data_IF_931220725429
#
_entry.id   IF_931220725429
#
_cell.length_a   1.000
_cell.length_b   1.000
_cell.length_c   1.000
_cell.angle_alpha   90.00
_cell.angle_beta   90.00
_cell.angle_gamma   90.00
#
_symmetry.space_group_name_H-M   'P 1'
#
loop_
_entity.id
_entity.type
_entity.pdbx_description
1 polymer ?
#
# COMPACT_ATOMS: atom_id res chain seq x y z
N UNK A 1 10.73 -26.31 3.75
CA UNK A 1 10.60 -25.43 5.23
C UNK A 1 11.03 -23.95 5.44
N UNK A 2 10.11 -23.60 6.10
CA UNK A 2 10.28 -21.90 6.56
C UNK A 2 10.72 -21.63 8.14
N UNK A 3 11.51 -21.33 8.04
CA UNK A 3 11.80 -20.44 9.75
C UNK A 3 11.80 -19.11 9.75
N UNK A 4 11.35 -18.11 11.01
CA UNK A 4 11.08 -17.04 10.94
C UNK A 4 11.48 -16.77 12.91
N UNK A 5 11.53 -15.67 12.76
CA UNK A 5 11.27 -14.78 14.64
C UNK A 5 10.46 -13.51 14.67
N UNK A 6 9.81 -13.70 15.40
CA UNK A 6 8.78 -12.52 16.02
C UNK A 6 9.28 -12.04 17.49
N UNK A 7 9.20 -10.84 17.27
CA UNK A 7 9.10 -10.01 18.82
C UNK A 7 8.33 -9.40 19.07
N UNK A 8 7.82 -8.74 20.18
CA UNK A 8 7.11 -8.33 20.33
C UNK A 8 7.33 -7.23 21.83
N UNK A 9 7.13 -6.26 21.94
CA UNK A 9 7.46 -5.34 23.38
C UNK A 9 6.24 -4.97 23.47
N UNK A 10 5.22 -4.76 24.53
CA UNK A 10 4.08 -3.85 25.35
C UNK A 10 4.47 -3.12 25.97
N UNK A 11 3.92 -2.12 26.40
CA UNK A 11 3.85 -1.25 27.39
C UNK A 11 3.06 -2.12 28.65
N UNK A 12 3.47 -1.80 29.64
CA UNK A 12 2.46 -2.41 31.08
C UNK A 12 1.23 -2.03 30.99
N UNK A 13 0.53 -1.36 29.82
CA UNK A 13 -0.51 -0.67 29.70
C UNK A 13 -1.22 -1.69 28.99
N UNK A 14 -0.65 -3.03 28.00
CA UNK A 14 -0.98 -4.03 27.31
C UNK A 14 -0.80 -3.41 25.97
N UNK A 15 -0.94 -2.08 25.53
CA UNK A 15 -0.40 -1.58 24.25
C UNK A 15 0.82 -2.07 23.55
N UNK A 16 1.08 -2.72 22.23
CA UNK A 16 1.81 -2.67 21.62
C UNK A 16 2.72 -2.11 21.30
N UNK A 17 3.91 -1.73 21.94
CA UNK A 17 4.50 -0.50 21.14
C UNK A 17 6.03 -0.38 20.14
N UNK A 18 6.26 -1.91 19.92
CA UNK A 18 7.16 -2.61 18.93
C UNK A 18 6.99 -3.91 18.87
N UNK A 19 6.89 -3.92 17.12
CA UNK A 19 6.55 -5.77 16.75
C UNK A 19 7.82 -5.38 15.54
N UNK A 20 8.75 -6.72 15.42
CA UNK A 20 9.53 -7.27 14.45
C UNK A 20 9.37 -8.38 14.24
N UNK A 21 9.71 -8.86 12.70
CA UNK A 21 9.61 -10.08 12.29
C UNK A 21 10.32 -10.41 11.40
N UNK A 22 11.24 -11.08 11.29
CA UNK A 22 11.67 -11.84 10.16
C UNK A 22 11.83 -12.99 9.77
N UNK A 23 11.56 -13.61 8.26
CA UNK A 23 11.62 -15.36 7.92
C UNK A 23 12.37 -15.02 6.46
N UNK A 24 12.91 -16.88 6.03
CA UNK A 24 13.11 -16.97 4.88
C UNK A 24 12.76 -18.26 4.84
N UNK A 25 12.03 -19.03 3.25
CA UNK A 25 12.15 -20.28 3.50
C UNK A 25 13.49 -21.22 3.05
N UNK A 26 13.26 -22.15 2.73
CA UNK A 26 14.41 -23.33 2.68
C UNK A 26 13.65 -24.40 1.55
N UNK A 27 14.13 -24.22 0.27
CA UNK A 27 13.81 -25.12 -0.33
C UNK A 27 14.78 -26.16 -0.73
N UNK A 28 14.06 -27.82 -0.42
CA UNK A 28 14.46 -28.97 0.20
C UNK A 28 14.92 -29.39 -1.40
N UNK A 29 13.84 -29.32 -2.28
CA UNK A 29 14.25 -30.09 -3.46
C UNK A 29 13.92 -28.50 -4.89
N UNK A 30 14.42 -28.60 -5.72
CA UNK A 30 14.54 -27.77 -6.87
C UNK A 30 13.05 -27.59 -7.35
N UNK A 31 12.62 -26.09 -7.65
CA UNK A 31 11.03 -25.48 -7.55
C UNK A 31 10.98 -25.81 -9.31
N UNK A 32 10.06 -26.56 -9.95
CA UNK A 32 9.92 -27.02 -11.09
C UNK A 32 8.67 -26.17 -11.79
N UNK A 33 8.41 -25.05 -11.04
CA UNK A 33 7.25 -24.47 -11.43
C UNK A 33 7.44 -23.44 -11.12
N UNK A 34 7.22 -21.97 -12.25
CA UNK A 34 6.99 -20.40 -11.84
C UNK A 34 5.74 -20.11 -12.43
N UNK A 35 5.57 -18.81 -11.63
CA UNK A 35 4.35 -17.98 -12.16
C UNK A 35 4.68 -17.64 -13.25
N UNK A 36 5.98 -17.42 -13.99
CA UNK A 36 6.23 -16.34 -15.34
C UNK A 36 7.54 -16.82 -15.53
N UNK A 37 7.64 -17.09 -16.71
CA UNK A 37 8.75 -17.70 -17.57
C UNK A 37 10.06 -16.76 -17.51
N UNK A 38 9.74 -15.79 -16.98
CA UNK A 38 11.24 -14.59 -17.00
C UNK A 38 11.83 -15.38 -15.24
N UNK A 39 10.99 -15.75 -13.92
CA UNK A 39 11.69 -16.49 -13.46
C UNK A 39 12.03 -17.73 -12.95
N UNK A 40 13.06 -18.18 -14.10
CA UNK A 40 13.25 -19.01 -14.02
C UNK A 40 15.26 -19.43 -13.43
N UNK A 41 15.18 -18.13 -13.06
CA UNK A 41 16.70 -17.77 -12.45
C UNK A 41 16.48 -18.79 -11.08
N UNK A 42 14.80 -18.50 -10.05
CA UNK A 42 14.66 -18.54 -9.25
C UNK A 42 14.38 -20.23 -8.83
N UNK A 43 14.58 -21.40 -9.73
CA UNK A 43 14.55 -22.65 -9.88
C UNK A 43 15.05 -23.38 -8.95
N UNK A 44 16.73 -22.58 -9.27
CA UNK A 44 18.00 -23.66 -8.56
C UNK A 44 18.47 -23.07 -7.31
N UNK A 45 17.60 -21.77 -6.36
CA UNK A 45 17.57 -21.41 -5.40
C UNK A 45 17.31 -22.16 -4.14
N UNK A 46 18.27 -22.40 -3.40
CA UNK A 46 17.68 -23.54 -2.64
C UNK A 46 17.02 -22.69 -0.97
N UNK A 47 16.63 -21.36 -0.87
CA UNK A 47 16.21 -20.04 -0.20
C UNK A 47 15.62 -19.57 -0.57
N UNK A 48 14.57 -18.86 -0.41
CA UNK A 48 13.59 -17.43 -0.86
C UNK A 48 14.60 -16.62 -0.15
N UNK A 49 13.74 -15.40 -1.18
CA UNK A 49 14.40 -13.73 -0.42
C UNK A 49 14.14 -13.70 1.39
N UNK A 50 15.09 -13.17 1.87
CA UNK A 50 14.68 -13.00 3.19
C UNK A 50 13.81 -11.59 3.79
N UNK A 51 12.75 -11.86 4.05
CA UNK A 51 11.50 -11.00 4.49
C UNK A 51 11.99 -10.15 6.11
N UNK A 52 11.71 -9.32 5.85
CA UNK A 52 11.79 -8.43 7.53
C UNK A 52 10.91 -7.38 7.35
N UNK A 53 10.15 -7.31 8.84
CA UNK A 53 9.62 -6.09 9.09
C UNK A 53 9.11 -5.46 10.35
N UNK A 54 9.26 -4.23 10.60
CA UNK A 54 8.97 -3.98 11.54
C UNK A 54 7.94 -2.75 11.87
N UNK A 55 7.38 -2.61 13.18
CA UNK A 55 6.48 -2.04 13.58
C UNK A 55 7.01 -1.00 14.67
N UNK A 56 7.08 0.00 14.81
CA UNK A 56 7.18 0.89 16.02
C UNK A 56 5.80 1.97 16.59
N UNK A 57 4.83 1.88 17.67
CA UNK A 57 3.99 2.99 17.94
C UNK A 57 4.77 3.36 19.32
N UNK A 58 4.74 4.98 18.74
CA UNK A 58 5.63 5.84 19.71
C UNK A 58 4.38 6.68 20.66
N UNK A 59 3.32 6.51 20.16
CA UNK A 59 2.03 6.74 20.87
C UNK A 59 0.52 6.43 20.37
N UNK A 60 -0.34 6.21 20.83
CA UNK A 60 -1.35 5.47 20.68
C UNK A 60 -1.82 5.33 19.08
N UNK A 61 -2.01 6.67 18.65
CA UNK A 61 -2.78 7.13 17.42
C UNK A 61 -1.15 6.95 16.04
N UNK A 62 -0.13 6.83 16.67
CA UNK A 62 0.66 6.96 15.22
C UNK A 62 1.73 5.74 15.22
N UNK A 63 2.04 5.16 14.01
CA UNK A 63 2.63 4.01 13.76
C UNK A 63 3.46 4.50 12.50
N UNK A 64 4.94 3.79 12.83
CA UNK A 64 5.94 4.18 12.15
C UNK A 64 6.37 2.40 11.89
N UNK A 65 6.27 2.29 10.62
CA UNK A 65 6.68 0.83 10.14
C UNK A 65 7.82 0.70 8.98
N UNK A 66 8.24 -0.56 9.29
CA UNK A 66 9.00 -0.86 7.18
C UNK A 66 9.17 -2.35 7.24
N UNK A 67 9.54 -2.38 6.03
CA UNK A 67 9.39 -3.82 5.27
C UNK A 67 10.51 -3.97 4.29
N UNK A 68 11.48 -5.04 4.59
CA UNK A 68 12.31 -5.22 3.33
C UNK A 68 12.35 -6.51 3.20
N UNK A 69 12.48 -6.60 1.78
CA UNK A 69 12.77 -8.03 1.03
C UNK A 69 14.02 -8.05 0.47
N UNK A 70 14.85 -8.59 0.93
CA UNK A 70 16.76 -8.70 0.68
C UNK A 70 16.74 -10.00 0.13
N UNK A 71 17.19 -10.33 -1.32
CA UNK A 71 17.75 -10.92 -1.99
C UNK A 71 19.12 -11.40 -1.67
N UNK A 72 19.49 -12.65 -1.13
CA UNK A 72 20.53 -12.73 -0.39
C UNK A 72 22.06 -13.65 -1.82
N UNK A 73 21.13 -13.26 -2.77
CA UNK A 73 22.14 -15.03 -3.82
C UNK A 73 22.86 -12.87 -4.74
N UNK A 74 21.60 -12.34 -5.31
CA UNK A 74 22.30 -11.28 -6.05
C UNK A 74 22.82 -10.09 -4.61
N UNK A 75 22.71 -10.04 -3.64
CA UNK A 75 22.94 -9.51 -2.38
C UNK A 75 22.87 -7.88 -2.53
N UNK A 76 20.95 -7.32 -2.41
CA UNK A 76 20.51 -6.16 -2.86
C UNK A 76 19.37 -6.08 -2.08
N UNK A 77 18.57 -5.08 -1.56
CA UNK A 77 17.05 -4.90 -1.58
C UNK A 77 16.43 -4.99 -2.77
N UNK A 78 15.56 -6.32 -3.24
CA UNK A 78 14.35 -6.38 -3.87
C UNK A 78 13.08 -5.32 -3.31
N UNK A 79 12.80 -5.36 -2.57
CA UNK A 79 12.00 -4.11 -2.46
C UNK A 79 12.26 -3.81 -0.68
N UNK A 80 11.84 -2.25 -0.61
CA UNK A 80 11.69 -1.24 0.75
C UNK A 80 10.63 -1.02 0.50
N UNK A 81 10.00 -0.77 1.74
CA UNK A 81 9.18 0.14 2.44
C UNK A 81 8.67 0.58 3.76
N UNK A 82 8.68 2.09 3.64
CA UNK A 82 8.55 2.28 5.02
C UNK A 82 7.72 3.65 5.29
N UNK A 83 6.70 4.00 6.35
CA UNK A 83 6.05 4.98 6.26
C UNK A 83 5.63 5.82 7.78
N UNK A 84 5.11 6.24 7.85
CA UNK A 84 4.12 7.01 9.16
C UNK A 84 2.70 6.74 8.57
N UNK A 85 1.86 6.36 10.13
CA UNK A 85 0.69 6.51 10.19
C UNK A 85 -0.38 7.29 11.28
N UNK A 86 -0.47 7.49 10.71
CA UNK A 86 -1.93 8.04 11.95
C UNK A 86 -3.19 7.77 12.00
N UNK A 87 -3.91 7.74 13.12
CA UNK A 87 -4.92 7.28 13.19
C UNK A 87 -5.81 7.05 14.49
N UNK A 88 -6.99 8.01 14.59
CA UNK A 88 -7.65 7.81 15.69
C UNK A 88 -9.02 7.45 15.53
N UNK A 89 -9.67 6.55 16.07
CA UNK A 89 -10.73 5.65 16.24
C UNK A 89 -11.54 5.86 14.33
N UNK A 90 -10.83 6.15 13.50
CA UNK A 90 -11.59 5.39 12.42
C UNK A 90 -11.89 6.95 11.94
N UNK A 91 -11.92 8.19 12.85
CA UNK A 91 -12.72 9.30 12.30
C UNK A 91 -10.95 10.32 11.28
N UNK A 92 -10.12 10.28 11.82
CA UNK A 92 -8.79 10.39 11.44
C UNK A 92 -8.15 10.08 11.48
N UNK A 93 -7.28 9.78 9.72
CA UNK A 93 -6.50 8.61 9.15
C UNK A 93 -5.32 9.46 8.73
N UNK A 94 -4.01 9.40 8.75
CA UNK A 94 -3.13 9.95 7.41
C UNK A 94 -1.82 9.28 7.42
N UNK A 95 -1.69 8.49 6.20
CA UNK A 95 -0.70 7.56 6.02
C UNK A 95 0.09 8.36 4.61
N UNK A 96 1.52 8.44 4.93
CA UNK A 96 2.67 8.40 4.34
C UNK A 96 3.79 7.04 3.87
N UNK A 97 3.86 6.60 2.80
CA UNK A 97 4.62 6.11 2.93
C UNK A 97 5.46 5.80 1.65
N UNK A 98 6.80 5.35 1.29
CA UNK A 98 7.73 5.63 0.46
C UNK A 98 7.76 3.84 -0.22
N UNK A 99 7.48 3.42 -0.87
CA UNK A 99 7.94 2.06 -1.63
C UNK A 99 9.15 2.12 -2.94
N UNK A 100 10.39 1.54 -2.95
CA UNK A 100 11.34 1.48 -3.63
C UNK A 100 11.13 -0.29 -4.31
N UNK A 101 11.04 -0.42 -5.10
CA UNK A 101 11.30 -2.15 -6.42
C UNK A 101 11.93 -2.54 -7.30
N UNK A 102 13.28 -2.84 -6.74
CA UNK A 102 14.26 -2.94 -7.58
C UNK A 102 14.09 -4.43 -8.11
N UNK A 103 14.64 -4.44 -9.35
CA UNK A 103 14.71 -5.72 -10.23
C UNK A 103 15.99 -5.73 -11.01
N UNK A 104 16.91 -6.34 -10.57
CA UNK A 104 17.93 -7.01 -11.87
C UNK A 104 17.76 -8.00 -12.03
N UNK A 105 17.62 -7.85 -13.35
CA UNK A 105 17.49 -9.14 -14.44
C UNK A 105 18.96 -9.67 -14.79
N UNK A 106 19.35 -11.07 -14.82
CA UNK A 106 20.51 -11.38 -14.63
C UNK A 106 21.53 -11.56 -15.92
N UNK A 107 20.24 -12.06 -16.75
CA UNK A 107 20.47 -12.77 -18.07
C UNK A 107 20.51 -11.11 -19.21
N UNK A 108 19.78 -10.17 -18.88
CA UNK A 108 20.26 -8.85 -19.48
C UNK A 108 20.78 -8.01 -18.53
N UNK A 109 21.28 -6.81 -19.00
CA UNK A 109 21.89 -5.53 -18.33
C UNK A 109 21.34 -5.25 -17.98
N UNK A 110 19.78 -5.31 -17.60
CA UNK A 110 18.82 -4.21 -17.46
C UNK A 110 18.22 -4.13 -16.25
N UNK A 111 18.60 -2.81 -15.75
CA UNK A 111 18.41 -3.10 -14.00
C UNK A 111 16.89 -1.70 -14.07
N UNK A 112 16.05 -1.86 -13.42
CA UNK A 112 14.66 -1.68 -13.56
C UNK A 112 14.52 -1.17 -11.88
N UNK A 113 14.53 0.26 -11.40
CA UNK A 113 14.03 1.17 -10.19
C UNK A 113 12.94 1.84 -10.39
N UNK A 114 12.34 1.08 -9.68
CA UNK A 114 10.85 2.11 -9.06
C UNK A 114 10.67 2.47 -8.05
N UNK A 115 10.54 3.80 -7.33
CA UNK A 115 10.26 4.61 -6.69
C UNK A 115 9.17 5.46 -6.50
N UNK A 116 8.03 4.60 -5.52
CA UNK A 116 6.88 5.12 -5.19
C UNK A 116 6.62 5.98 -3.60
N UNK A 117 5.86 6.83 -3.92
CA UNK A 117 5.22 8.05 -3.12
C UNK A 117 3.63 7.87 -2.59
N UNK A 118 2.90 7.05 -1.81
CA UNK A 118 1.93 6.68 -1.28
C UNK A 118 1.61 7.74 -0.61
N UNK A 119 0.90 8.67 -0.33
CA UNK A 119 -0.26 9.80 0.37
C UNK A 119 -1.67 9.61 0.60
N UNK A 120 -2.14 9.68 1.52
CA UNK A 120 -3.52 8.96 2.21
C UNK A 120 -4.19 9.71 2.87
N UNK A 121 -5.13 10.19 2.79
CA UNK A 121 -6.12 10.85 4.44
C UNK A 121 -7.37 10.45 4.32
N UNK A 122 -7.95 10.23 5.49
CA UNK A 122 -9.42 10.66 6.00
C UNK A 122 -9.53 11.30 6.69
N UNK A 123 -10.45 12.38 7.00
CA UNK A 123 -10.56 13.63 8.05
C UNK A 123 -11.84 14.24 8.26
N UNK A 124 -12.69 13.73 9.27
CA UNK A 124 -13.74 14.05 9.79
C UNK A 124 -13.87 15.28 9.97
N UNK A 125 -14.48 15.55 9.52
CA UNK A 125 -14.92 17.45 10.03
C UNK A 125 -15.45 17.58 11.45
N UNK A 126 -16.81 16.95 10.98
CA UNK A 126 -17.82 16.34 12.19
C UNK A 126 -18.37 15.47 11.94
N UNK A 127 -19.47 15.14 12.89
CA UNK A 127 -20.26 13.83 12.84
C UNK A 127 -21.01 13.32 11.32
N UNK A 128 -21.24 14.54 10.60
CA UNK A 128 -22.01 14.29 9.57
C UNK A 128 -20.89 14.02 8.13
N UNK A 129 -19.73 15.15 8.12
CA UNK A 129 -18.78 15.47 6.96
C UNK A 129 -17.73 14.83 7.15
N UNK A 130 -16.89 14.60 6.32
CA UNK A 130 -15.35 13.82 6.06
C UNK A 130 -15.38 13.98 4.76
N UNK A 131 -14.02 14.67 4.86
CA UNK A 131 -13.00 14.73 3.54
C UNK A 131 -11.87 13.14 3.27
N UNK A 132 -11.99 12.90 2.46
CA UNK A 132 -10.80 11.95 2.15
C UNK A 132 -10.02 11.82 0.48
N UNK A 133 -8.67 11.70 0.32
CA UNK A 133 -7.94 11.83 -0.23
C UNK A 133 -6.85 10.95 -0.62
N UNK A 134 -6.17 10.29 -1.62
CA UNK A 134 -4.67 9.58 -1.77
C UNK A 134 -4.36 10.30 -3.42
N UNK A 135 -2.73 10.27 -3.14
CA UNK A 135 -1.96 10.79 -3.89
C UNK A 135 -0.98 9.39 -4.11
N UNK A 136 -1.17 8.60 -4.72
CA UNK A 136 0.24 8.05 -5.85
C UNK A 136 0.82 8.40 -6.72
N UNK A 137 2.20 8.57 -6.31
CA UNK A 137 3.37 9.26 -7.17
C UNK A 137 4.60 8.42 -7.16
N UNK A 138 4.69 7.82 -8.95
CA UNK A 138 6.05 7.73 -8.77
C UNK A 138 7.07 8.79 -9.26
N UNK A 139 8.01 8.58 -8.03
CA UNK A 139 9.08 9.48 -7.67
C UNK A 139 10.37 9.35 -8.94
N UNK A 140 10.79 7.94 -9.32
CA UNK A 140 11.58 7.67 -9.81
C UNK A 140 11.36 6.67 -10.62
N UNK A 141 11.12 6.22 -11.78
CA UNK A 141 11.26 5.21 -12.86
C UNK A 141 12.37 5.18 -14.04
N UNK A 142 13.24 4.16 -12.91
CA UNK A 142 14.78 3.92 -14.51
C UNK A 142 14.26 2.67 -15.10
N UNK A 143 15.33 2.74 -16.06
CA UNK A 143 15.58 1.49 -16.82
C UNK A 143 16.57 1.88 -17.92
N UNK A 144 17.62 1.24 -18.08
CA UNK A 144 18.86 1.38 -18.58
C UNK A 144 18.52 1.95 -20.20
N UNK A 145 17.52 1.36 -20.59
CA UNK A 145 16.78 1.67 -21.99
C UNK A 145 15.92 2.77 -22.19
N UNK A 146 15.54 3.48 -21.46
CA UNK A 146 14.85 4.63 -21.61
C UNK A 146 14.19 5.46 -20.63
N UNK A 147 14.71 6.72 -20.87
CA UNK A 147 14.78 7.42 -19.35
C UNK A 147 13.40 8.06 -19.21
N UNK A 148 12.80 7.67 -18.14
CA UNK A 148 11.03 7.65 -17.87
C UNK A 148 10.95 8.86 -17.21
N UNK A 149 9.90 9.49 -17.71
CA UNK A 149 9.53 10.86 -17.07
C UNK A 149 9.70 10.65 -15.38
N UNK A 150 10.52 11.84 -14.38
CA UNK A 150 10.34 11.55 -13.03
C UNK A 150 9.18 12.21 -12.68
N UNK A 151 8.91 12.50 -11.61
CA UNK A 151 7.44 12.69 -10.52
C UNK A 151 6.21 12.67 -11.33
N UNK A 152 5.40 11.85 -12.02
CA UNK A 152 4.16 11.51 -12.43
C UNK A 152 3.32 10.86 -11.57
N UNK A 153 2.03 11.32 -11.40
CA UNK A 153 1.55 11.21 -10.61
C UNK A 153 0.03 9.74 -10.82
N UNK A 154 0.36 8.86 -10.52
CA UNK A 154 -0.30 7.94 -10.90
C UNK A 154 -1.47 7.43 -10.40
N UNK A 155 -1.97 7.56 -9.47
CA UNK A 155 -3.38 8.03 -9.20
C UNK A 155 -3.41 9.15 -8.28
N UNK A 156 -4.51 9.81 -8.26
CA UNK A 156 -4.92 10.53 -7.75
C UNK A 156 -6.60 10.59 -7.40
N UNK A 157 -6.85 10.67 -5.70
CA UNK A 157 -8.25 10.80 -5.43
C UNK A 157 -8.76 11.37 -4.32
N UNK A 158 -9.70 12.32 -4.56
CA UNK A 158 -10.41 13.09 -3.57
C UNK A 158 -11.63 13.13 -3.43
N UNK A 159 -12.51 13.24 -2.27
CA UNK A 159 -13.49 12.98 -2.17
C UNK A 159 -14.54 14.05 -1.10
N UNK A 160 -15.55 13.83 -0.38
CA UNK A 160 -16.09 14.09 0.53
C UNK A 160 -17.58 12.98 0.81
N UNK A 161 -17.35 13.09 2.08
CA UNK A 161 -18.47 11.94 2.47
C UNK A 161 -19.45 12.63 3.56
N UNK A 162 -20.41 12.48 3.41
CA UNK A 162 -21.62 13.25 4.33
C UNK A 162 -22.59 11.68 4.67
N UNK A 163 -22.55 11.66 5.89
CA UNK A 163 -23.41 10.63 6.83
C UNK A 163 -24.50 11.29 7.82
N UNK A 164 -25.76 10.61 7.78
CA UNK A 164 -26.24 10.75 8.75
C UNK A 164 -26.78 9.54 9.45
N UNK A 165 -28.22 9.31 10.58
CA UNK A 165 -28.43 8.04 11.15
C UNK A 165 -28.67 6.83 10.16
N UNK A 166 -29.30 7.26 8.59
CA UNK A 166 -30.10 6.34 8.19
C UNK A 166 -28.92 6.09 7.00
N UNK A 167 -28.28 7.31 6.18
CA UNK A 167 -27.59 6.80 5.21
C UNK A 167 -26.70 7.50 5.00
N UNK A 168 -25.91 7.30 4.07
CA UNK A 168 -24.37 7.77 3.98
C UNK A 168 -24.09 8.00 2.40
N UNK A 169 -23.81 9.28 1.88
CA UNK A 169 -23.56 9.36 0.84
C UNK A 169 -21.56 9.85 0.47
N UNK A 170 -21.11 9.51 -0.53
CA UNK A 170 -19.94 9.39 -1.08
C UNK A 170 -19.44 10.05 -2.53
N UNK A 171 -19.42 11.22 -2.65
CA UNK A 171 -18.63 11.74 -3.92
C UNK A 171 -17.60 11.75 -3.88
N UNK A 172 -17.14 11.53 -4.66
CA UNK A 172 -15.33 11.05 -5.43
C UNK A 172 -15.08 11.77 -6.99
N UNK A 173 -13.90 12.31 -6.75
CA UNK A 173 -13.14 12.39 -8.04
C UNK A 173 -11.74 11.39 -8.24
N UNK A 174 -11.80 10.57 -9.41
CA UNK A 174 -10.59 9.83 -9.28
C UNK A 174 -10.07 9.62 -10.54
N UNK A 175 -8.71 10.02 -10.67
CA UNK A 175 -7.98 10.56 -12.26
C UNK A 175 -6.86 9.02 -11.65
N UNK A 176 -6.54 8.74 -12.75
CA UNK A 176 -5.50 7.36 -13.14
C UNK A 176 -4.52 7.65 -14.10
N UNK A 177 -3.37 7.51 -13.96
CA UNK A 177 -2.31 7.73 -15.52
C UNK A 177 -2.26 6.24 -15.22
N UNK A 178 -2.73 5.32 -16.59
CA UNK A 178 -2.47 3.72 -16.62
C UNK A 178 -1.09 3.71 -17.44
N UNK A 179 -0.18 2.87 -16.45
CA UNK A 179 0.96 2.53 -17.07
C UNK A 179 0.98 1.35 -18.27
N UNK A 180 0.82 1.23 -19.87
CA UNK A 180 1.09 0.36 -20.41
C UNK A 180 2.58 -0.41 -20.40
N UNK A 181 2.36 -1.65 -20.45
CA UNK A 181 3.82 -1.99 -20.60
C UNK A 181 4.68 -1.74 -21.71
N UNK A 182 5.28 -1.15 -21.44
CA UNK A 182 6.31 -0.95 -22.42
C UNK A 182 6.30 0.98 -23.19
N UNK A 183 5.22 1.45 -22.72
CA UNK A 183 4.69 2.91 -23.44
C UNK A 183 3.86 3.63 -22.22
N UNK A 184 4.87 5.14 -22.13
CA UNK A 184 3.81 5.57 -21.11
C UNK A 184 2.39 6.04 -22.20
N UNK A 185 1.36 5.77 -21.96
CA UNK A 185 0.36 6.67 -22.37
C UNK A 185 0.04 7.98 -21.49
N UNK A 186 0.09 8.87 -21.68
CA UNK A 186 -0.03 9.66 -21.72
C UNK A 186 -1.90 10.03 -21.58
N UNK A 187 -2.27 8.96 -21.46
CA UNK A 187 -3.59 9.57 -21.23
C UNK A 187 -4.40 8.94 -20.10
N UNK A 188 -4.25 9.91 -19.10
CA UNK A 188 -4.85 10.93 -18.14
C UNK A 188 -6.91 9.59 -17.83
N UNK A 189 -7.00 8.80 -17.31
CA UNK A 189 -8.56 8.65 -17.38
C UNK A 189 -9.05 8.96 -15.52
N UNK A 190 -10.12 10.06 -15.83
CA UNK A 190 -10.63 10.41 -14.94
C UNK A 190 -11.95 9.92 -14.77
N UNK A 191 -12.60 10.04 -13.64
CA UNK A 191 -14.33 9.78 -13.90
C UNK A 191 -14.48 10.17 -12.06
N UNK A 192 -16.01 10.50 -11.62
CA UNK A 192 -17.07 11.11 -10.81
C UNK A 192 -17.32 9.99 -10.22
N UNK A 193 -16.96 9.62 -9.13
CA UNK A 193 -18.39 8.41 -8.37
C UNK A 193 -19.05 9.03 -7.58
N UNK A 194 -20.24 8.53 -7.31
CA UNK A 194 -21.23 9.24 -6.31
C UNK A 194 -21.87 7.65 -5.79
N UNK A 195 -21.65 7.42 -4.66
CA UNK A 195 -22.40 5.98 -3.68
C UNK A 195 -23.63 6.91 -2.72
N UNK A 196 -24.53 5.78 -2.67
CA UNK A 196 -25.23 6.40 -1.68
C UNK A 196 -25.87 4.94 -1.16
N UNK A 197 -25.72 4.97 0.31
CA UNK A 197 -26.22 3.73 1.16
C UNK A 197 -27.08 3.65 2.20
N UNK A 198 -27.79 3.17 2.09
CA UNK A 198 -29.14 3.06 3.29
C UNK A 198 -28.58 2.31 3.96
N UNK A 199 -28.29 2.61 6.06
CA UNK A 199 -27.93 2.01 6.87
C UNK A 199 -29.14 0.93 7.09
N UNK A 200 -28.67 0.02 6.91
CA UNK A 200 -29.42 -1.60 7.14
C UNK A 200 -29.99 -2.05 6.27
N UNK A 201 -30.32 -1.06 4.83
CA UNK A 201 -30.37 -2.18 3.99
C UNK A 201 -30.25 -2.11 2.50
N UNK A 202 -29.45 -1.39 2.34
CA UNK A 202 -28.82 -1.54 0.33
C UNK A 202 -27.12 -0.36 0.80
N UNK A 203 -26.65 -1.18 -0.61
CA UNK A 203 -25.60 0.19 -1.05
C UNK A 203 -26.29 0.28 -2.30
N UNK A 204 -26.03 1.63 -2.93
CA UNK A 204 -26.70 1.69 -4.10
C UNK A 204 -24.85 2.65 -4.85
N UNK A 205 -24.82 2.36 -6.10
CA UNK A 205 -23.42 3.01 -6.63
C UNK A 205 -22.35 2.15 -6.28
N UNK A 206 -21.10 2.49 -7.29
CA UNK A 206 -19.66 2.02 -7.42
C UNK A 206 -18.99 1.54 -5.87
N UNK A 207 -18.64 0.62 -5.59
CA UNK A 207 -17.56 0.09 -4.26
C UNK A 207 -16.68 0.97 -4.05
N UNK A 208 -17.31 2.33 -3.73
CA UNK A 208 -16.58 3.24 -3.19
C UNK A 208 -15.94 2.93 -1.66
N UNK A 209 -16.65 1.86 -0.79
CA UNK A 209 -16.04 1.64 0.68
C UNK A 209 -14.96 0.89 0.42
N UNK A 210 -14.88 -0.53 -0.38
CA UNK A 210 -13.80 -0.69 -0.91
C UNK A 210 -12.57 -0.36 -1.67
N UNK A 211 -12.78 0.69 -2.43
CA UNK A 211 -11.97 1.41 -2.97
C UNK A 211 -11.34 2.70 -2.00
N UNK A 212 -12.27 2.75 -1.51
CA UNK A 212 -11.35 3.79 -0.11
C UNK A 212 -10.65 3.01 1.07
N UNK A 213 -11.18 1.64 1.76
CA UNK A 213 -10.06 0.41 1.93
C UNK A 213 -9.22 -0.19 1.81
N UNK A 214 -8.74 -0.37 0.40
CA UNK A 214 -7.97 -0.21 -0.33
C UNK A 214 -6.91 0.64 -0.53
N UNK A 215 -7.45 2.09 -0.95
CA UNK A 215 -6.42 3.14 -1.48
C UNK A 215 -6.06 3.82 0.12
N UNK A 216 -6.85 4.41 1.27
CA UNK A 216 -6.01 4.53 2.28
C UNK A 216 -6.34 3.38 3.49
N UNK A 217 -4.89 3.49 3.91
CA UNK A 217 -4.84 2.33 5.20
C UNK A 217 -5.57 2.60 6.04
N UNK A 218 -6.07 1.68 6.99
CA UNK A 218 -6.35 1.78 8.03
C UNK A 218 -8.38 2.42 7.94
N UNK A 219 -8.53 2.60 7.17
CA UNK A 219 -9.80 3.09 6.47
C UNK A 219 -10.72 2.19 7.01
N UNK A 220 -11.44 1.92 7.96
CA UNK A 220 -12.61 1.14 8.45
C UNK A 220 -13.92 2.77 8.47
N UNK A 221 -15.08 2.16 7.58
CA UNK A 221 -16.03 1.86 7.75
C UNK A 221 -16.48 3.18 8.97
N UNK A 222 -16.86 4.27 9.07
CA UNK A 222 -17.59 4.98 10.31
C UNK A 222 -18.78 4.52 10.99
N UNK A 223 -18.69 4.18 12.42
CA UNK A 223 -19.57 4.17 12.62
C UNK A 223 -20.87 4.86 13.46
N UNK A 224 -21.80 5.60 13.08
CA UNK A 224 -22.77 6.47 13.05
C UNK A 224 -22.97 6.05 15.21
N UNK A 225 -22.62 6.74 15.91
CA UNK A 225 -23.03 6.83 17.32
C UNK A 225 -23.95 7.09 17.65
N UNK A 226 -25.24 6.40 17.03
CA UNK A 226 -26.80 6.64 17.93
C UNK A 226 -26.30 7.09 19.26
N UNK A 227 -27.09 8.49 19.76
CA UNK A 227 -26.99 9.20 20.95
C UNK A 227 -28.24 8.31 21.95
#
# INVERSE_FOLDING_TARGET
>A
MSAGVKTLFSRVSGLEQFRASAGRIWYFEDRRVTLNETETEFLGRATSSTLAEAEWNPMADWSVFSFIEWDPYQDYARQQRYGVRYGDDSNHMLSISSTEVNYRDSDSDVDYNTKQLDAGAFWALNDHWALFGRQLRDLKSYSDDEPQPEDQVLELLAGLEYQSCCWRAQFMYRETSPRSSGEFTTEKRFGWMLSIQLKGLTTLGSGTDQLLGESIYGYTRRRYHDF
#
